data_IF_932034894308
#
_entry.id   IF_932034894308
#
_cell.length_a   1.000
_cell.length_b   1.000
_cell.length_c   1.000
_cell.angle_alpha   90.00
_cell.angle_beta   90.00
_cell.angle_gamma   90.00
#
_symmetry.space_group_name_H-M   'P 1'
#
loop_
_entity.id
_entity.type
_entity.pdbx_description
1 polymer ?
#
# COMPACT_ATOMS: atom_id res chain seq x y z
N UNK A 1 -5.11 -16.76 -12.72
CA UNK A 1 -4.92 -16.35 -11.44
C UNK A 1 -5.64 -16.82 -10.18
N UNK A 2 -5.26 -17.77 -9.24
CA UNK A 2 -6.33 -18.24 -8.07
C UNK A 2 -7.10 -17.50 -7.22
N UNK A 3 -8.51 -17.58 -7.29
CA UNK A 3 -9.10 -17.11 -6.36
C UNK A 3 -8.86 -16.74 -4.72
N UNK A 4 -7.92 -17.93 -4.44
CA UNK A 4 -7.37 -18.33 -3.33
C UNK A 4 -6.19 -17.93 -2.85
N UNK A 5 -5.70 -17.47 -2.04
CA UNK A 5 -3.83 -17.55 -1.78
C UNK A 5 -3.76 -18.00 -0.28
N UNK A 6 -2.99 -18.30 -0.35
CA UNK A 6 -2.64 -19.41 1.12
C UNK A 6 -1.02 -18.73 1.49
N UNK A 7 -1.40 -18.07 2.49
CA UNK A 7 0.01 -17.16 3.13
C UNK A 7 0.50 -17.95 4.57
N UNK A 8 1.61 -18.22 4.20
CA UNK A 8 2.17 -19.33 5.35
C UNK A 8 2.06 -20.16 5.99
N UNK A 9 0.95 -21.01 5.32
CA UNK A 9 0.43 -22.22 5.62
C UNK A 9 -0.78 -21.92 6.10
N UNK A 10 -0.80 -20.81 7.20
CA UNK A 10 -1.78 -20.72 8.12
C UNK A 10 -3.18 -19.17 7.89
N UNK A 11 -2.78 -18.75 6.84
CA UNK A 11 -4.21 -17.89 6.36
C UNK A 11 -4.66 -17.89 5.07
N UNK A 12 -5.33 -17.99 5.03
CA UNK A 12 -6.56 -18.09 3.39
C UNK A 12 -7.02 -16.36 3.15
N UNK A 13 -6.63 -16.05 2.39
CA UNK A 13 -6.95 -14.82 1.45
C UNK A 13 -7.61 -15.19 0.18
N UNK A 14 -9.57 -14.56 0.12
CA UNK A 14 -9.84 -14.73 -1.17
C UNK A 14 -10.85 -13.77 -1.56
N UNK A 15 -11.57 -13.60 -2.64
CA UNK A 15 -12.82 -13.11 -2.94
C UNK A 15 -13.69 -13.73 -2.10
N UNK A 16 -14.25 -13.06 -1.57
CA UNK A 16 -15.31 -13.56 -0.58
C UNK A 16 -16.72 -13.73 -1.22
N UNK A 17 -17.55 -14.48 -1.14
CA UNK A 17 -19.02 -14.46 -1.44
C UNK A 17 -19.74 -14.92 -0.49
N UNK A 18 -21.34 -15.52 -1.11
CA UNK A 18 -21.66 -15.94 0.03
C UNK A 18 -21.71 -16.67 1.53
N UNK A 19 -21.14 -17.35 1.10
CA UNK A 19 -20.48 -18.67 2.56
C UNK A 19 -19.95 -17.27 3.13
N UNK A 20 -19.35 -16.90 3.22
CA UNK A 20 -18.90 -15.35 4.26
C UNK A 20 -20.12 -14.41 4.71
N UNK A 21 -21.10 -14.63 4.56
CA UNK A 21 -22.10 -13.95 4.79
C UNK A 21 -22.12 -13.31 6.70
N UNK A 22 -22.11 -14.88 7.30
CA UNK A 22 -21.77 -14.59 8.47
C UNK A 22 -20.76 -13.83 9.10
N UNK A 23 -19.43 -13.18 8.25
CA UNK A 23 -18.74 -12.27 8.95
C UNK A 23 -19.60 -10.79 9.16
N UNK A 24 -20.22 -10.25 8.27
CA UNK A 24 -20.59 -9.07 7.79
C UNK A 24 -21.10 -8.12 9.12
N UNK A 25 -21.56 -9.17 10.16
CA UNK A 25 -21.64 -8.11 11.54
C UNK A 25 -20.66 -7.81 11.77
N UNK A 26 -19.55 -8.85 12.34
CA UNK A 26 -17.89 -8.88 12.80
C UNK A 26 -17.58 -7.80 11.87
N UNK A 27 -16.83 -7.60 10.97
CA UNK A 27 -16.69 -6.98 9.62
C UNK A 27 -17.13 -5.33 9.76
N UNK A 28 -18.33 -5.13 10.32
CA UNK A 28 -18.66 -3.90 10.82
C UNK A 28 -18.22 -3.21 11.97
N UNK A 29 -18.46 -4.53 13.06
CA UNK A 29 -18.22 -3.65 14.01
C UNK A 29 -16.75 -3.37 14.22
N UNK A 30 -15.72 -4.03 13.72
CA UNK A 30 -14.18 -3.90 13.88
C UNK A 30 -13.93 -2.66 13.28
N UNK A 31 -14.64 -2.74 12.27
CA UNK A 31 -14.44 -1.12 11.18
C UNK A 31 -14.78 0.13 12.63
N UNK A 32 -15.87 -0.19 13.02
CA UNK A 32 -16.24 1.26 13.51
C UNK A 32 -15.29 0.90 14.65
N UNK A 33 -14.73 0.00 15.51
CA UNK A 33 -14.17 0.00 16.92
C UNK A 33 -12.24 0.38 16.37
N UNK A 34 -11.69 -0.22 15.60
CA UNK A 34 -10.82 0.00 14.99
C UNK A 34 -11.11 2.00 14.17
N UNK A 35 -11.60 2.78 13.85
CA UNK A 35 -11.96 3.96 13.50
C UNK A 35 -11.99 4.66 15.20
N UNK A 36 -12.89 4.23 16.23
CA UNK A 36 -12.74 4.63 17.68
C UNK A 36 -11.49 4.93 18.23
N UNK A 37 -10.86 3.84 17.88
CA UNK A 37 -9.29 3.79 18.15
C UNK A 37 -8.09 4.79 17.86
N UNK A 38 -8.69 5.13 16.58
CA UNK A 38 -7.36 6.38 16.09
C UNK A 38 -7.89 7.42 16.46
N UNK A 39 -9.36 7.44 17.55
CA UNK A 39 -10.27 9.18 17.58
C UNK A 39 -10.56 9.72 16.13
N UNK A 40 -10.77 8.98 14.99
CA UNK A 40 -10.56 9.49 14.04
C UNK A 40 -12.45 8.52 13.36
N UNK A 41 -13.53 9.17 12.65
CA UNK A 41 -14.73 8.62 12.43
C UNK A 41 -14.56 7.80 11.10
N UNK A 42 -15.16 6.86 10.86
CA UNK A 42 -15.49 5.69 9.66
C UNK A 42 -16.41 6.12 9.17
N UNK A 43 -16.78 5.89 7.30
CA UNK A 43 -17.81 5.48 6.96
C UNK A 43 -18.89 4.74 7.53
N UNK A 44 -19.51 4.48 8.28
CA UNK A 44 -20.09 3.18 8.69
C UNK A 44 -20.57 2.53 7.33
N UNK A 45 -20.68 1.45 7.04
CA UNK A 45 -21.34 0.24 6.43
C UNK A 45 -22.44 -0.90 7.17
N UNK A 46 -23.87 -0.83 6.39
CA UNK A 46 -24.23 -1.37 7.41
C UNK A 46 -24.02 -3.50 6.68
N UNK A 47 -24.12 -4.43 7.42
CA UNK A 47 -23.81 -5.83 7.17
C UNK A 47 -24.52 -6.07 5.92
N UNK A 48 -25.76 -5.45 5.67
CA UNK A 48 -26.02 -5.42 4.21
C UNK A 48 -25.53 -5.10 2.61
N UNK A 49 -24.89 -3.93 3.06
CA UNK A 49 -23.96 -3.64 2.18
C UNK A 49 -22.63 -4.14 2.37
N UNK A 50 -22.12 -4.83 2.99
CA UNK A 50 -20.66 -5.53 2.76
C UNK A 50 -21.16 -6.65 2.22
N UNK A 51 -22.24 -7.63 2.80
CA UNK A 51 -22.85 -8.63 1.82
C UNK A 51 -23.12 -8.45 0.31
N UNK A 52 -23.54 -7.59 -0.03
CA UNK A 52 -23.77 -7.06 -1.26
C UNK A 52 -22.30 -6.50 -2.27
N UNK A 53 -21.00 -5.75 -0.95
CA UNK A 53 -19.24 -6.18 -1.76
C UNK A 53 -19.07 -8.10 -2.43
N UNK A 54 -19.88 -8.40 -1.22
CA UNK A 54 -19.54 -10.41 -1.97
C UNK A 54 -19.80 -10.75 -2.70
N UNK A 55 -21.19 -10.10 -2.58
CA UNK A 55 -22.18 -10.78 -4.26
C UNK A 55 -21.48 -10.14 -5.30
N UNK A 56 -21.15 -9.10 -5.42
CA UNK A 56 -20.56 -8.80 -6.42
C UNK A 56 -19.33 -9.08 -6.93
N UNK A 57 -18.88 -9.88 -5.95
CA UNK A 57 -17.20 -10.54 -6.18
C UNK A 57 -16.19 -9.09 -6.21
N UNK A 58 -16.46 -8.24 -5.03
CA UNK A 58 -15.88 -7.17 -4.79
C UNK A 58 -15.02 -6.85 -3.61
N UNK A 59 -15.44 -7.77 -2.30
CA UNK A 59 -14.70 -8.01 -1.28
C UNK A 59 -13.56 -8.78 -1.33
N UNK A 60 -13.16 -8.67 -0.64
CA UNK A 60 -11.91 -9.38 -0.46
C UNK A 60 -12.14 -9.95 1.19
N UNK A 61 -11.73 -11.08 1.71
CA UNK A 61 -11.76 -11.78 2.64
C UNK A 61 -10.27 -12.65 3.47
N UNK A 62 -9.90 -12.66 4.75
CA UNK A 62 -8.88 -13.45 5.31
C UNK A 62 -9.42 -13.67 6.36
N UNK A 63 -9.10 -15.65 6.02
CA UNK A 63 -9.17 -15.63 7.69
C UNK A 63 -8.35 -17.26 7.79
N UNK A 64 -7.56 -17.49 9.09
CA UNK A 64 -7.29 -18.84 9.06
C UNK A 64 -7.75 -19.96 8.44
N UNK A 65 -6.70 -21.15 8.28
CA UNK A 65 -7.63 -22.35 7.81
C UNK A 65 -7.70 -23.04 8.93
N UNK A 66 -8.55 -22.58 9.59
CA UNK A 66 -9.33 -23.00 10.82
C UNK A 66 -10.77 -22.29 10.63
N UNK A 67 -10.87 -21.28 9.66
CA UNK A 67 -12.07 -20.64 9.57
C UNK A 67 -12.22 -19.21 10.67
N UNK A 68 -11.32 -18.72 11.49
CA UNK A 68 -11.22 -17.82 12.06
C UNK A 68 -11.30 -16.48 11.56
N UNK A 69 -12.04 -15.61 11.40
CA UNK A 69 -11.86 -14.28 10.55
C UNK A 69 -10.36 -13.29 11.07
N UNK A 70 -10.20 -13.02 10.17
CA UNK A 70 -8.65 -12.35 9.96
C UNK A 70 -8.57 -10.93 9.69
N UNK A 71 -9.34 -10.62 8.64
CA UNK A 71 -9.31 -9.48 8.09
C UNK A 71 -10.47 -9.12 6.70
N UNK A 72 -10.49 -8.25 6.36
CA UNK A 72 -11.43 -7.45 5.32
C UNK A 72 -11.16 -6.38 4.43
N UNK A 73 -11.46 -6.61 3.15
CA UNK A 73 -11.06 -4.69 2.35
C UNK A 73 -12.25 -5.36 1.36
N UNK A 74 -12.84 -4.19 0.68
CA UNK A 74 -13.30 -3.93 -0.50
C UNK A 74 -13.13 -2.94 -1.49
N UNK A 75 -13.89 -3.56 -2.74
CA UNK A 75 -13.15 -2.65 -3.52
C UNK A 75 -14.93 -1.55 -4.11
N UNK A 76 -14.59 -0.68 -4.42
CA UNK A 76 -16.03 0.39 -4.97
C UNK A 76 -15.18 1.39 -6.31
N UNK A 77 -16.05 1.41 -6.93
CA UNK A 77 -15.95 2.14 -8.55
C UNK A 77 -16.53 3.59 -8.17
N UNK A 78 -16.04 4.71 -8.84
CA UNK A 78 -16.55 6.49 -8.91
C UNK A 78 -16.48 6.56 -10.13
N UNK A 79 -17.25 7.96 -10.36
CA UNK A 79 -17.34 8.26 -11.56
C UNK A 79 -17.24 7.30 -12.88
N UNK A 80 -18.69 6.43 -12.89
CA UNK A 80 -18.51 5.31 -14.12
C UNK A 80 -17.00 4.81 -14.25
N UNK A 81 -16.43 3.60 -13.37
CA UNK A 81 -15.45 3.41 -13.26
C UNK A 81 -14.36 3.78 -13.36
N UNK A 82 -14.33 5.31 -13.86
CA UNK A 82 -12.53 5.78 -13.60
C UNK A 82 -11.79 5.35 -12.74
N UNK A 83 -12.40 5.48 -11.65
CA UNK A 83 -11.70 5.07 -10.39
C UNK A 83 -12.16 4.15 -9.59
N UNK A 84 -11.00 3.42 -8.59
CA UNK A 84 -11.65 2.71 -7.81
C UNK A 84 -10.57 2.63 -6.58
N UNK A 85 -11.85 2.27 -5.80
CA UNK A 85 -11.12 2.46 -4.53
C UNK A 85 -11.21 1.88 -3.32
N UNK A 86 -9.70 1.08 -3.05
CA UNK A 86 -9.66 -0.40 -2.09
C UNK A 86 -9.93 0.78 -0.46
N UNK A 87 -11.90 -0.02 -0.15
CA UNK A 87 -11.99 0.56 0.95
C UNK A 87 -12.28 -0.30 2.30
N UNK A 88 -12.20 -0.15 3.65
CA UNK A 88 -12.20 -1.00 4.41
C UNK A 88 -10.96 -1.87 4.70
N UNK A 89 -10.28 -1.28 4.81
CA UNK A 89 -8.75 -2.67 4.96
C UNK A 89 -8.81 -2.66 6.25
N UNK A 90 -9.44 -3.25 7.08
CA UNK A 90 -9.30 -3.75 8.63
C UNK A 90 -8.81 -5.02 8.74
N UNK A 91 -8.19 -5.33 9.95
CA UNK A 91 -7.35 -6.59 10.26
C UNK A 91 -7.75 -7.16 11.26
N UNK A 92 -8.14 -7.98 12.30
CA UNK A 92 -8.58 -8.31 13.62
C UNK A 92 -7.23 -7.79 14.52
N UNK A 93 -7.64 -7.59 15.87
CA UNK A 93 -6.41 -7.05 16.55
C UNK A 93 -5.43 -7.96 16.77
N UNK A 94 -5.70 -9.33 16.82
CA UNK A 94 -4.87 -10.45 17.25
C UNK A 94 -3.75 -10.94 16.15
N UNK A 95 -4.32 -10.60 14.69
CA UNK A 95 -3.61 -10.86 13.28
C UNK A 95 -2.69 -9.61 13.00
N UNK A 96 -2.97 -8.64 13.65
CA UNK A 96 -2.19 -7.30 13.51
C UNK A 96 -0.39 -7.28 13.17
N UNK A 97 0.32 -6.77 12.67
CA UNK A 97 1.91 -6.92 12.72
C UNK A 97 2.24 -8.41 11.81
N UNK A 98 1.11 -9.25 11.34
CA UNK A 98 1.80 -11.09 10.11
C UNK A 98 1.66 -10.17 9.24
N UNK A 99 1.32 -9.11 8.98
CA UNK A 99 2.00 -8.96 7.05
C UNK A 99 0.01 -9.06 6.66
N UNK A 100 -0.70 -9.24 7.66
CA UNK A 100 -2.20 -9.62 6.74
C UNK A 100 -2.69 -8.37 5.99
N UNK A 101 -2.46 -6.94 6.94
CA UNK A 101 -3.22 -5.72 6.01
C UNK A 101 -2.78 -5.57 4.81
N UNK A 102 -0.98 -5.95 4.08
CA UNK A 102 -0.61 -5.95 2.80
C UNK A 102 -0.84 -6.97 1.92
N UNK A 103 -1.48 -8.23 2.78
CA UNK A 103 -1.43 -9.19 1.69
C UNK A 103 -3.22 -9.23 1.29
N UNK A 104 -4.03 -8.49 2.06
CA UNK A 104 -5.33 -8.14 1.65
C UNK A 104 -5.52 -7.37 0.86
N UNK A 105 -4.30 -6.21 0.94
CA UNK A 105 -4.36 -4.88 0.33
C UNK A 105 -3.89 -5.87 -0.96
N UNK A 106 -2.99 -6.04 -1.15
CA UNK A 106 -2.49 -6.27 -2.53
C UNK A 106 -3.31 -7.71 -3.45
N UNK A 107 -3.80 -8.34 -2.37
CA UNK A 107 -5.15 -9.29 -3.44
C UNK A 107 -6.02 -8.34 -4.09
N UNK A 108 -6.69 -7.06 -3.07
CA UNK A 108 -7.62 -5.94 -3.46
C UNK A 108 -6.96 -5.51 -4.57
N UNK A 109 -6.14 -4.74 -4.69
CA UNK A 109 -5.11 -4.20 -5.78
C UNK A 109 -5.04 -5.11 -7.20
N UNK A 110 -5.09 -6.64 -6.92
CA UNK A 110 -5.05 -7.55 -8.00
C UNK A 110 -6.48 -7.55 -8.84
N UNK A 111 -7.53 -7.17 -7.85
CA UNK A 111 -8.76 -7.78 -7.92
C UNK A 111 -9.68 -6.37 -9.21
N UNK A 112 -8.98 -5.13 -8.26
CA UNK A 112 -9.27 -3.93 -9.37
C UNK A 112 -8.59 -3.78 -10.58
N UNK A 113 -7.17 -4.28 -10.65
CA UNK A 113 -6.41 -4.27 -12.28
C UNK A 113 -7.02 -5.13 -12.83
N UNK A 114 -7.86 -6.21 -12.26
CA UNK A 114 -8.48 -7.67 -13.26
C UNK A 114 -9.89 -6.77 -13.54
N UNK A 115 -10.47 -6.21 -12.51
CA UNK A 115 -12.20 -5.80 -13.07
C UNK A 115 -11.93 -4.49 -14.04
N UNK A 116 -11.11 -3.67 -13.17
CA UNK A 116 -11.00 -2.30 -14.13
C UNK A 116 -9.57 -2.07 -14.30
N UNK A 117 -9.31 -2.61 -15.58
CA UNK A 117 -8.00 -2.34 -16.00
C UNK A 117 -7.35 -0.60 -16.34
N UNK A 118 -8.37 -0.35 -16.74
CA UNK A 118 -7.92 1.18 -16.99
C UNK A 118 -8.17 2.07 -15.87
N UNK A 119 -8.72 1.96 -14.74
CA UNK A 119 -9.04 2.54 -13.69
C UNK A 119 -7.79 2.97 -12.96
N UNK A 120 -8.08 4.01 -12.48
CA UNK A 120 -7.10 4.84 -11.56
C UNK A 120 -7.14 3.73 -10.16
N UNK A 121 -6.51 3.86 -9.31
CA UNK A 121 -6.75 2.95 -7.92
C UNK A 121 -6.33 3.83 -6.89
N UNK A 122 -7.60 4.43 -6.04
CA UNK A 122 -7.38 5.58 -5.00
C UNK A 122 -7.63 4.86 -3.71
N UNK A 123 -6.75 5.88 -2.88
CA UNK A 123 -6.51 5.84 -1.52
C UNK A 123 -6.73 6.75 -0.59
N UNK A 124 -7.29 6.95 0.19
CA UNK A 124 -7.47 8.19 1.21
C UNK A 124 -7.28 7.70 2.71
N UNK A 125 -6.13 8.10 3.25
CA UNK A 125 -6.05 7.70 4.63
C UNK A 125 -4.71 8.51 5.88
N UNK A 126 -5.46 8.20 6.63
CA UNK A 126 -4.43 8.94 8.11
C UNK A 126 -3.31 7.92 8.39
N UNK A 127 -3.15 6.90 8.53
CA UNK A 127 -2.24 5.42 8.81
C UNK A 127 -1.34 5.54 8.23
N UNK A 128 0.08 5.57 8.21
CA UNK A 128 1.31 5.45 8.19
C UNK A 128 1.49 4.57 7.64
N UNK A 129 1.21 2.91 8.49
CA UNK A 129 1.28 1.58 7.94
C UNK A 129 0.44 1.21 6.61
N UNK A 130 -0.63 2.23 6.46
CA UNK A 130 -1.42 2.06 5.20
C UNK A 130 -0.65 2.84 3.77
N UNK A 131 -0.24 3.76 4.34
CA UNK A 131 0.56 4.88 3.22
C UNK A 131 2.08 3.91 2.64
N UNK A 132 2.28 3.48 3.21
CA UNK A 132 3.75 2.35 3.34
C UNK A 132 3.07 1.42 2.01
N UNK A 133 1.98 0.43 2.55
CA UNK A 133 1.66 -0.62 1.57
C UNK A 133 1.00 0.14 0.19
N UNK A 134 0.40 1.59 0.49
CA UNK A 134 0.19 1.82 -0.79
C UNK A 134 1.16 2.61 -1.87
N UNK A 135 2.44 2.93 -0.94
CA UNK A 135 3.27 3.04 -1.71
C UNK A 135 3.96 1.56 -2.27
N UNK A 136 4.64 0.93 -1.61
CA UNK A 136 4.90 -0.51 -1.97
C UNK A 136 4.16 -0.60 -2.99
N UNK A 137 2.91 -0.76 -3.13
CA UNK A 137 2.06 -0.99 -4.71
C UNK A 137 1.96 0.01 -5.59
N UNK A 138 2.61 0.63 -5.21
CA UNK A 138 2.89 2.09 -6.69
C UNK A 138 1.99 3.33 -6.55
N UNK A 139 1.36 3.24 -5.15
CA UNK A 139 0.35 4.27 -5.14
C UNK A 139 1.52 5.67 -5.35
N UNK A 140 0.98 7.03 -5.80
CA UNK A 140 1.83 8.22 -5.31
C UNK A 140 0.96 8.86 -4.53
N UNK A 141 0.81 10.08 -3.66
CA UNK A 141 0.68 10.85 -3.23
C UNK A 141 -0.22 12.12 -3.97
N UNK A 142 -1.14 12.12 -4.21
CA UNK A 142 -2.06 13.07 -5.09
C UNK A 142 -3.07 14.21 -4.22
N UNK A 143 -2.98 15.28 -4.95
CA UNK A 143 -3.88 16.73 -4.35
C UNK A 143 -5.36 15.84 -4.26
N UNK A 144 -6.67 16.44 -3.55
CA UNK A 144 -7.60 15.73 -3.46
C UNK A 144 -8.38 15.99 -4.97
N UNK A 145 -7.90 17.57 -5.40
CA UNK A 145 -8.73 17.49 -6.85
C UNK A 145 -8.52 16.75 -7.58
N UNK A 146 -7.47 15.56 -7.74
CA UNK A 146 -6.94 14.34 -8.65
C UNK A 146 -7.89 13.08 -8.01
N UNK A 147 -8.79 13.14 -6.97
CA UNK A 147 -9.59 12.17 -6.78
C UNK A 147 -10.95 12.76 -7.50
N UNK A 148 -12.21 11.48 -6.97
CA UNK A 148 -13.46 11.67 -7.69
C UNK A 148 -13.96 13.08 -7.02
N UNK A 149 -14.22 13.88 -8.37
CA UNK A 149 -15.24 14.64 -7.99
C UNK A 149 -16.64 14.95 -7.71
N UNK A 150 -17.19 13.52 -7.55
CA UNK A 150 -18.44 13.37 -7.29
C UNK A 150 -19.08 13.28 -6.21
N UNK A 151 -20.17 13.86 -5.57
CA UNK A 151 -20.69 13.62 -4.67
C UNK A 151 -20.89 12.54 -3.49
N UNK A 152 -21.09 11.45 -4.41
CA UNK A 152 -21.23 9.97 -3.41
C UNK A 152 -19.81 9.78 -2.64
N UNK A 153 -18.94 10.15 -3.63
CA UNK A 153 -17.46 9.69 -2.84
C UNK A 153 -17.24 10.49 -1.66
N UNK A 154 -17.31 11.45 -1.67
CA UNK A 154 -17.26 12.38 -0.70
C UNK A 154 -18.08 12.30 0.59
N UNK A 155 -19.40 11.81 0.40
CA UNK A 155 -20.70 11.36 1.06
C UNK A 155 -19.50 10.56 2.27
N UNK A 156 -18.70 9.19 1.84
CA UNK A 156 -18.14 8.17 2.56
C UNK A 156 -17.33 9.06 4.07
N UNK A 157 -16.96 10.09 3.47
CA UNK A 157 -16.51 11.05 4.57
C UNK A 157 -17.61 11.73 5.12
N UNK A 158 -18.59 11.46 5.49
CA UNK A 158 -19.39 12.09 6.57
C UNK A 158 -19.98 11.77 7.71
N UNK A 159 -19.35 10.67 7.72
CA UNK A 159 -19.11 10.45 9.63
C UNK A 159 -17.80 10.43 9.87
N UNK A 160 -17.19 11.16 9.37
CA UNK A 160 -15.57 11.11 9.56
C UNK A 160 -15.55 12.50 10.63
N UNK A 161 -15.20 12.55 12.12
CA UNK A 161 -14.61 13.53 12.74
C UNK A 161 -14.11 14.91 11.98
N UNK A 162 -13.68 14.62 11.13
CA UNK A 162 -13.11 16.26 10.38
C UNK A 162 -13.65 16.04 8.81
N UNK A 163 -15.00 15.71 8.61
CA UNK A 163 -15.84 15.93 7.56
C UNK A 163 -15.95 17.53 8.05
N UNK A 164 -16.08 18.61 8.89
CA UNK A 164 -15.86 19.62 8.64
C UNK A 164 -15.07 20.33 7.90
N UNK A 165 -13.71 19.87 8.41
CA UNK A 165 -12.44 20.03 7.66
C UNK A 165 -12.84 20.02 6.02
N UNK A 166 -12.99 18.74 5.63
CA UNK A 166 -13.24 18.26 4.28
C UNK A 166 -14.46 19.24 3.70
N UNK A 167 -15.50 19.92 4.25
CA UNK A 167 -16.85 20.22 3.55
C UNK A 167 -16.14 22.28 3.70
N UNK A 168 -15.23 22.52 4.64
CA UNK A 168 -15.12 24.17 4.45
C UNK A 168 -14.13 24.24 3.91
N UNK A 169 -13.03 23.61 3.39
CA UNK A 169 -12.30 23.31 2.28
C UNK A 169 -12.60 22.98 0.86
N UNK A 170 -13.98 23.25 0.74
CA UNK A 170 -14.45 22.87 -0.84
C UNK A 170 -13.96 21.53 -1.69
N UNK A 171 -13.51 20.42 -0.57
CA UNK A 171 -12.82 19.03 -0.80
C UNK A 171 -11.47 19.00 -0.71
N UNK A 172 -11.11 20.44 -1.06
CA UNK A 172 -9.37 20.45 -1.41
C UNK A 172 -8.85 20.09 -0.62
N UNK A 173 -9.06 20.10 1.26
CA UNK A 173 -8.02 19.31 1.91
C UNK A 173 -8.62 18.59 3.06
N UNK A 174 -7.78 17.62 3.93
CA UNK A 174 -7.83 17.40 4.67
C UNK A 174 -6.93 16.80 5.60
N UNK A 175 -7.35 16.22 6.94
CA UNK A 175 -6.40 15.44 7.76
C UNK A 175 -5.61 14.44 6.80
N UNK A 176 -6.19 13.74 5.77
CA UNK A 176 -5.97 12.29 5.23
C UNK A 176 -4.94 12.45 4.30
N UNK A 177 -4.33 11.83 3.77
CA UNK A 177 -3.23 11.99 2.58
C UNK A 177 -4.14 11.23 1.40
N UNK A 178 -4.47 11.94 0.01
CA UNK A 178 -4.86 11.21 -0.87
C UNK A 178 -3.87 10.51 -1.83
N UNK A 179 -4.02 9.29 -1.67
CA UNK A 179 -3.27 8.46 -2.80
C UNK A 179 -3.08 8.11 -4.15
N UNK A 180 -2.93 7.71 -4.89
CA UNK A 180 -2.83 7.38 -6.56
C UNK A 180 -2.06 6.56 -7.04
N UNK A 181 -2.83 4.91 -8.20
CA UNK A 181 -1.73 4.24 -8.87
C UNK A 181 -2.72 4.74 -10.13
N UNK A 182 -2.06 5.07 -10.97
CA UNK A 182 -2.24 5.69 -12.35
C UNK A 182 -1.88 4.51 -13.36
N UNK A 183 -2.69 3.34 -14.27
CA UNK A 183 -1.99 2.39 -15.00
C UNK A 183 -1.30 3.30 -15.95
N UNK A 184 -1.59 4.32 -16.64
CA UNK A 184 -1.02 4.64 -17.90
C UNK A 184 0.37 5.37 -17.54
N UNK A 185 0.63 5.62 -16.83
CA UNK A 185 1.62 6.23 -15.84
C UNK A 185 3.15 5.25 -15.61
N UNK A 186 2.68 4.04 -15.12
CA UNK A 186 3.24 2.93 -14.88
C UNK A 186 3.12 2.09 -16.18
N UNK A 187 2.41 1.79 -17.40
CA UNK A 187 2.89 1.17 -17.99
C UNK A 187 4.00 2.50 -19.06
N UNK A 188 4.26 3.28 -19.44
CA UNK A 188 5.22 4.12 -20.04
C UNK A 188 6.54 3.87 -19.05
N UNK A 189 6.53 3.97 -18.08
CA UNK A 189 7.75 3.48 -16.97
C UNK A 189 8.32 1.76 -17.37
N UNK A 190 7.35 0.85 -17.62
CA UNK A 190 8.07 -0.23 -17.91
C UNK A 190 8.32 -0.74 -19.42
N UNK A 191 8.21 0.46 -20.42
CA UNK A 191 8.28 0.41 -21.56
C UNK A 191 9.54 1.73 -21.93
N UNK A 192 10.06 2.41 -21.15
CA UNK A 192 11.04 3.29 -21.36
C UNK A 192 12.81 2.94 -20.73
N UNK A 193 13.64 2.42 -21.05
CA UNK A 193 14.76 1.97 -20.56
C UNK A 193 15.17 3.13 -19.38
N UNK A 194 15.12 2.46 -18.16
CA UNK A 194 15.47 3.22 -16.83
C UNK A 194 16.71 4.26 -17.17
N UNK A 195 16.30 5.75 -17.38
CA UNK A 195 17.14 6.98 -17.38
C UNK A 195 17.78 6.85 -16.55
N UNK A 196 19.51 6.44 -16.46
CA UNK A 196 20.14 6.51 -15.72
C UNK A 196 20.35 7.74 -14.70
N UNK A 197 19.76 7.99 -13.20
CA UNK A 197 19.13 8.62 -12.28
C UNK A 197 20.91 9.60 -12.31
N UNK A 198 20.43 10.63 -12.66
CA UNK A 198 21.82 11.65 -12.43
C UNK A 198 21.95 11.40 -10.94
N UNK A 199 23.03 10.47 -10.54
CA UNK A 199 23.54 10.27 -9.52
C UNK A 199 24.88 11.39 -9.21
N UNK A 200 24.25 12.57 -9.09
CA UNK A 200 24.52 14.15 -8.42
C UNK A 200 26.18 13.41 -7.21
N UNK A 201 25.90 12.11 -6.38
CA UNK A 201 26.59 11.46 -5.46
C UNK A 201 28.45 11.54 -6.45
N UNK A 202 27.89 10.41 -7.70
CA UNK A 202 29.15 9.88 -8.58
C UNK A 202 29.85 11.15 -9.42
N UNK A 203 29.03 12.44 -10.22
CA UNK A 203 29.43 13.30 -10.94
C UNK A 203 29.64 14.36 -9.72
N UNK A 204 30.04 14.88 -8.49
CA UNK A 204 30.50 15.13 -7.31
C UNK A 204 32.11 15.27 -7.94
N UNK A 205 32.97 16.44 -8.49
CA UNK A 205 34.22 16.19 -7.94
C UNK A 205 34.95 16.23 -6.59
N UNK A 206 33.86 16.12 -5.82
CA UNK A 206 34.21 15.72 -4.49
C UNK A 206 34.55 14.68 -3.92
N UNK A 207 33.46 13.72 -4.40
CA UNK A 207 33.57 11.78 -4.81
C UNK A 207 34.63 11.93 -6.10
N UNK A 208 34.71 11.85 -6.86
CA UNK A 208 35.87 11.78 -7.66
C UNK A 208 37.48 11.69 -6.78
N UNK A 209 37.70 13.15 -5.94
CA UNK A 209 38.61 13.64 -4.73
C UNK A 209 38.87 12.53 -3.91
N UNK A 210 37.69 12.40 -3.21
CA UNK A 210 37.80 11.10 -2.40
C UNK A 210 37.92 9.97 -2.79
N UNK A 211 37.51 9.14 -3.77
CA UNK A 211 37.58 8.00 -4.34
C UNK A 211 39.67 7.89 -4.78
N UNK A 212 39.73 8.94 -5.63
CA UNK A 212 41.35 8.90 -5.46
C UNK A 212 41.98 8.47 -4.32
N UNK A 213 42.00 9.68 -3.00
CA UNK A 213 42.46 9.43 -1.79
C UNK A 213 42.74 8.03 -1.32
N UNK A 214 41.57 7.54 -1.11
CA UNK A 214 40.86 6.08 -0.45
C UNK A 214 42.24 5.30 -1.53
N UNK A 215 41.94 5.03 -3.13
CA UNK A 215 42.58 3.93 -3.66
C UNK A 215 44.34 4.80 -3.50
N UNK A 216 44.93 5.41 -3.40
CA UNK A 216 46.20 5.75 -2.81
C UNK A 216 46.56 5.03 -1.36
N UNK A 217 45.61 5.12 -0.15
CA UNK A 217 45.83 4.89 0.81
C UNK A 217 45.78 3.35 0.82
N UNK A 218 44.67 2.32 -0.05
CA UNK A 218 44.72 1.06 -0.37
C UNK A 218 46.60 0.61 -0.95
N UNK A 219 46.58 1.31 -1.87
CA UNK A 219 48.06 0.81 -2.46
C UNK A 219 49.13 0.88 -1.26
N UNK A 220 49.22 2.31 -1.03
CA UNK A 220 50.44 2.20 0.14
C UNK A 220 50.03 1.00 1.33
N UNK A 221 48.91 1.06 1.78
CA UNK A 221 49.04 -0.10 2.60
C UNK A 221 49.45 -1.58 1.89
N UNK A 222 49.32 -2.02 0.58
CA UNK A 222 49.04 -3.35 0.30
C UNK A 222 50.71 -3.07 -0.58
N UNK A 223 51.61 -2.17 -0.81
CA UNK A 223 53.13 -2.13 -1.05
C UNK A 223 53.89 -2.27 0.46
N UNK A 224 53.31 -1.94 1.14
CA UNK A 224 53.74 -1.89 2.88
C UNK A 224 53.60 -3.31 3.20
N UNK A 225 52.40 -3.94 3.06
CA UNK A 225 52.06 -5.30 3.38
C UNK A 225 53.32 -6.28 2.63
N UNK A 226 53.46 -5.98 1.59
CA UNK A 226 54.44 -6.37 -0.03
C UNK A 226 55.92 -6.59 0.63
N UNK A 227 56.06 -5.24 1.01
CA UNK A 227 57.67 -5.12 1.80
C UNK A 227 57.67 -6.15 2.89
N UNK A 228 56.90 -5.71 3.97
CA UNK A 228 56.93 -6.81 5.53
C UNK A 228 57.29 -8.38 5.29
N UNK A 229 56.11 -9.09 3.48
CA UNK A 229 56.64 -10.10 3.87
C UNK A 229 57.83 -10.58 2.82
N UNK A 230 58.23 -9.96 1.82
CA UNK A 230 59.63 -9.96 1.32
C UNK A 230 60.89 -9.79 2.21
N UNK A 231 60.68 -8.87 3.59
CA UNK A 231 61.88 -9.18 4.55
C UNK A 231 61.65 -10.49 5.61
N UNK A 232 60.52 -11.13 5.19
CA UNK A 232 60.71 -12.47 6.16
C UNK A 232 60.77 -13.41 5.49
N UNK A 233 61.12 -13.62 4.14
CA UNK A 233 61.85 -14.63 3.99
C UNK A 233 62.97 -14.43 3.13
N UNK A 234 64.40 -13.55 3.61
CA UNK A 234 65.11 -13.11 3.74
C UNK A 234 65.99 -13.76 5.15
N UNK A 235 65.72 -14.33 5.84
CA UNK A 235 65.98 -14.39 6.91
C UNK A 235 65.41 -16.01 7.81
N UNK A 236 66.23 -16.86 6.99
CA UNK A 236 66.03 -18.48 7.47
C UNK A 236 67.30 -19.18 6.45
#
# INVERSE_FOLDING_TARGET
MKNTDIVGSKFIIQTANEDHFHFAETICAEMEESAKKRGTGIAKRSPVYIMEKMVEGKAIIATTTTGEWVGFCYIETWEHGKFVANSGLIVHPDFRNSGMAKAIKQKAFELSRKKYPDAKIIGITTSLPVMKINSDLGYEPVTFSELPADDAFWKGCASCVNYDVLTRTGRKHCLCTGMMYNPEEHKKTESEPEKDSWDFLKESSLYERWMRIKQRILLRREERSKKKNAGAVLVH
#
